data_IF_815436149478
#
_entry.id   IF_815436149478
#
_cell.length_a   1.000
_cell.length_b   1.000
_cell.length_c   1.000
_cell.angle_alpha   90.00
_cell.angle_beta   90.00
_cell.angle_gamma   90.00
#
_symmetry.space_group_name_H-M   'P 1'
#
loop_
_entity.id
_entity.type
_entity.pdbx_description
1 polymer ?
#
# COMPACT_ATOMS: atom_id res chain seq x y z
N UNK A 1 15.45 11.32 -10.95
CA UNK A 1 15.36 10.72 -9.74
C UNK A 1 14.39 11.37 -9.16
N UNK A 2 13.88 12.49 -9.09
CA UNK A 2 12.54 12.69 -8.37
C UNK A 2 11.44 12.36 -8.25
N UNK A 3 10.89 12.19 -9.36
CA UNK A 3 9.58 11.13 -10.04
C UNK A 3 9.56 10.09 -8.86
N UNK A 4 10.36 9.29 -8.70
CA UNK A 4 10.05 7.60 -8.24
C UNK A 4 9.84 7.60 -6.87
N UNK A 5 11.24 9.06 -6.00
CA UNK A 5 11.50 9.41 -4.49
C UNK A 5 9.96 9.55 -4.16
N UNK A 6 9.53 10.72 -5.06
CA UNK A 6 7.83 11.20 -4.84
C UNK A 6 7.14 9.97 -4.52
N UNK A 7 6.84 9.14 -6.10
CA UNK A 7 5.70 7.87 -6.04
C UNK A 7 5.72 6.94 -4.88
N UNK A 8 7.17 6.23 -4.29
CA UNK A 8 7.55 5.61 -3.30
C UNK A 8 7.32 6.20 -2.35
N UNK A 9 7.42 7.35 -1.64
CA UNK A 9 6.95 8.09 -0.20
C UNK A 9 5.44 8.16 -0.26
N UNK A 10 4.74 8.76 -1.48
CA UNK A 10 3.53 8.83 -1.09
C UNK A 10 2.68 7.31 -1.25
N UNK A 11 3.30 6.36 -1.95
CA UNK A 11 2.62 5.00 -1.64
C UNK A 11 2.69 4.33 -0.58
N UNK A 12 4.03 3.98 0.09
CA UNK A 12 4.49 4.14 1.44
C UNK A 12 3.42 5.17 2.80
N UNK A 13 3.24 6.20 2.10
CA UNK A 13 2.09 7.01 2.92
C UNK A 13 0.91 6.34 3.35
N UNK A 14 0.80 5.64 2.24
CA UNK A 14 -1.03 5.01 2.32
C UNK A 14 -2.10 5.76 0.85
N UNK A 15 -0.85 6.82 0.45
CA UNK A 15 -1.49 7.81 -0.65
C UNK A 15 -2.17 6.62 -1.76
N UNK A 16 -3.15 6.90 -2.29
CA UNK A 16 -3.91 5.73 -3.81
C UNK A 16 -2.91 5.73 -5.02
N UNK A 17 -2.73 4.63 -5.58
CA UNK A 17 -1.64 4.54 -6.92
C UNK A 17 -2.29 5.36 -7.82
N UNK A 18 -3.84 5.90 -7.95
CA UNK A 18 -4.44 6.99 -8.59
C UNK A 18 -4.19 8.29 -8.50
N UNK A 19 -4.39 8.25 -7.35
CA UNK A 19 -3.88 9.71 -6.62
C UNK A 19 -1.89 10.23 -6.85
N UNK A 20 -1.73 9.29 -6.55
CA UNK A 20 0.04 9.53 -7.06
C UNK A 20 0.15 9.72 -8.55
N UNK A 21 -0.28 8.56 -9.55
CA UNK A 21 -0.59 8.86 -10.82
C UNK A 21 -0.92 10.39 -11.18
N UNK A 22 -2.15 10.83 -10.79
CA UNK A 22 -2.85 12.00 -11.31
C UNK A 22 -1.70 13.20 -10.67
N UNK A 23 -1.10 13.10 -9.71
CA UNK A 23 -0.09 14.25 -9.02
C UNK A 23 1.40 14.10 -9.70
N UNK A 24 1.40 13.01 -10.71
CA UNK A 24 2.52 12.73 -11.27
C UNK A 24 1.87 13.56 -12.88
N UNK A 25 0.97 13.48 -13.16
CA UNK A 25 0.74 13.88 -14.72
C UNK A 25 0.55 12.59 -15.40
N UNK A 26 0.49 11.61 -15.33
CA UNK A 26 0.48 10.26 -15.76
C UNK A 26 -1.08 10.36 -16.33
N UNK A 27 -0.80 9.94 -17.60
CA UNK A 27 -2.33 9.90 -18.32
C UNK A 27 -2.21 8.41 -18.17
N UNK A 28 -1.70 7.61 -17.92
CA UNK A 28 -1.81 5.81 -18.09
C UNK A 28 -1.02 5.48 -16.85
N UNK A 29 -2.63 5.07 -16.14
CA UNK A 29 -2.01 4.31 -15.30
C UNK A 29 -1.12 3.19 -14.82
N UNK A 30 -0.45 2.86 -15.91
CA UNK A 30 0.26 1.37 -16.19
C UNK A 30 1.75 2.20 -15.91
N UNK A 31 2.07 3.58 -16.21
CA UNK A 31 3.56 4.11 -15.87
C UNK A 31 3.29 4.71 -14.31
N UNK A 32 2.63 4.41 -13.98
CA UNK A 32 2.32 4.57 -11.98
C UNK A 32 2.43 3.15 -11.61
N UNK A 33 1.94 2.03 -12.10
CA UNK A 33 1.82 1.17 -11.79
C UNK A 33 3.60 0.18 -11.32
N UNK A 34 4.09 0.63 -12.08
CA UNK A 34 5.76 0.45 -11.76
C UNK A 34 6.30 0.39 -10.56
N UNK A 35 5.29 1.51 -9.86
CA UNK A 35 5.73 1.59 -8.34
C UNK A 35 4.78 0.50 -7.18
N UNK A 36 4.13 -0.61 -8.00
CA UNK A 36 3.03 -0.88 -7.14
C UNK A 36 3.59 -2.00 -6.49
N UNK A 37 4.60 -2.58 -6.68
CA UNK A 37 6.08 -3.21 -5.81
C UNK A 37 5.35 -2.97 -4.11
N UNK A 38 6.04 -1.73 -3.93
CA UNK A 38 6.04 -0.94 -2.47
C UNK A 38 4.24 -1.23 -1.65
N UNK A 39 3.13 -1.36 -2.50
CA UNK A 39 1.87 -1.40 -2.23
C UNK A 39 1.68 -2.68 -2.00
N UNK A 40 2.34 -3.67 -2.58
CA UNK A 40 1.94 -5.57 -2.56
C UNK A 40 2.62 -5.56 -1.01
N UNK A 41 4.03 -5.31 -0.69
CA UNK A 41 4.75 -5.34 0.19
C UNK A 41 4.02 -4.74 1.23
N UNK A 42 3.32 -3.50 1.16
CA UNK A 42 2.45 -3.37 2.42
C UNK A 42 1.12 -3.99 2.81
N UNK A 43 0.74 -4.33 1.88
CA UNK A 43 -0.86 -5.18 1.76
C UNK A 43 -0.21 -5.99 2.81
N UNK A 44 0.76 -7.19 2.32
CA UNK A 44 0.47 -8.39 2.93
C UNK A 44 1.16 -8.25 4.69
N UNK A 45 2.13 -7.01 4.72
CA UNK A 45 2.18 -6.51 6.22
C UNK A 45 0.99 -6.51 7.01
N UNK A 46 -0.56 -5.30 6.52
CA UNK A 46 -1.33 -5.17 7.24
C UNK A 46 -2.31 -6.67 6.99
N UNK A 47 -2.39 -7.21 6.18
CA UNK A 47 -3.31 -8.60 6.18
C UNK A 47 -2.56 -9.33 7.51
N UNK A 48 -1.48 -9.40 7.55
CA UNK A 48 -0.93 -10.27 8.90
C UNK A 48 -1.30 -9.39 10.26
N UNK A 49 -1.17 -7.75 9.89
CA UNK A 49 -1.45 -7.52 10.94
C UNK A 49 -2.87 -8.06 11.39
N UNK A 50 -3.49 -7.70 10.70
CA UNK A 50 -5.48 -7.90 11.29
C UNK A 50 -5.74 -9.46 11.14
N UNK A 51 -4.75 -10.74 10.32
CA UNK A 51 -5.41 -11.42 10.75
C UNK A 51 -4.39 -12.02 12.72
N UNK A 52 -3.44 -11.52 12.43
CA UNK A 52 -2.97 -11.72 13.94
C UNK A 52 -4.02 -11.12 15.26
N UNK A 53 -4.48 -10.00 15.26
CA UNK A 53 -6.00 -9.17 15.56
C UNK A 53 -6.95 -10.38 15.55
N UNK A 54 -7.24 -10.58 14.60
CA UNK A 54 -8.55 -11.91 14.64
C UNK A 54 -8.35 -12.84 15.11
N UNK A 55 -7.09 -13.31 15.55
CA UNK A 55 -6.60 -14.55 16.35
C UNK A 55 -6.86 -14.47 17.67
N UNK A 56 -6.15 -13.39 17.99
CA UNK A 56 -5.88 -12.81 19.13
C UNK A 56 -7.23 -12.37 20.17
N UNK A 57 -8.11 -11.99 18.89
CA UNK A 57 -9.83 -11.89 19.38
C UNK A 57 -10.38 -13.31 19.82
N UNK A 58 -10.25 -14.32 18.81
CA UNK A 58 -10.84 -15.48 18.97
C UNK A 58 -10.31 -16.41 19.90
N UNK A 59 -9.02 -15.98 20.35
CA UNK A 59 -9.16 -16.96 21.96
C UNK A 59 -9.45 -16.26 23.17
N UNK A 60 -9.58 -14.90 23.33
CA UNK A 60 -10.57 -13.74 24.01
C UNK A 60 -11.98 -14.67 24.36
N UNK A 61 -12.90 -14.66 23.10
CA UNK A 61 -13.79 -14.98 23.01
C UNK A 61 -14.24 -16.81 22.82
N UNK A 62 -13.21 -17.66 23.07
CA UNK A 62 -13.41 -19.29 22.76
C UNK A 62 -12.81 -19.52 24.63
N UNK A 63 -12.16 -18.45 25.72
CA UNK A 63 -12.31 -18.92 26.64
C UNK A 63 -13.68 -18.70 27.40
#
# INVERSE_FOLDING_TARGET
MRRHTFATIMLTKGVSIESVSKMLGHTNITTTQIYARVLNQKIKEEVNKVSKEFNDMKEFYVQ
#
